data_IF_858178804575
#
_entry.id   IF_858178804575
#
_cell.length_a   1.000
_cell.length_b   1.000
_cell.length_c   1.000
_cell.angle_alpha   90.00
_cell.angle_beta   90.00
_cell.angle_gamma   90.00
#
_symmetry.space_group_name_H-M   'P 1'
#
loop_
_entity.id
_entity.type
_entity.pdbx_description
1 polymer ?
#
# COMPACT_ATOMS: atom_id res chain seq x y z
N UNK A 1 27.52 18.98 -7.52
CA UNK A 1 26.89 17.58 -6.90
C UNK A 1 25.81 17.20 -7.96
N UNK A 2 25.95 16.02 -8.60
CA UNK A 2 25.02 15.28 -9.10
C UNK A 2 23.52 15.55 -7.93
N UNK A 3 22.27 15.94 -8.26
CA UNK A 3 21.48 15.75 -7.77
C UNK A 3 21.12 13.84 -7.84
N UNK A 4 21.21 13.42 -6.45
CA UNK A 4 20.64 11.86 -6.32
C UNK A 4 19.44 12.08 -7.26
N UNK A 5 18.98 10.88 -7.66
CA UNK A 5 17.43 10.80 -8.00
C UNK A 5 16.53 10.32 -6.78
N UNK A 6 15.31 10.44 -7.11
CA UNK A 6 14.33 10.40 -5.44
C UNK A 6 14.79 8.85 -5.14
N UNK A 7 15.13 7.91 -6.04
CA UNK A 7 15.37 6.60 -5.22
C UNK A 7 16.81 6.68 -4.43
N UNK A 8 17.83 7.39 -4.84
CA UNK A 8 18.94 7.65 -4.45
C UNK A 8 18.38 8.24 -2.69
N UNK A 9 17.70 9.05 -2.60
CA UNK A 9 18.02 9.77 -1.39
C UNK A 9 16.68 8.70 -0.46
N UNK A 10 16.17 8.14 -0.61
CA UNK A 10 15.04 7.18 -0.37
C UNK A 10 16.21 5.79 0.35
N UNK A 11 16.61 5.42 -0.47
CA UNK A 11 17.68 3.94 -0.38
C UNK A 11 18.53 4.58 0.82
N UNK A 12 19.37 5.47 0.67
CA UNK A 12 20.28 5.99 1.73
C UNK A 12 19.89 5.73 2.86
N UNK A 13 18.23 6.68 3.31
CA UNK A 13 17.33 6.64 4.23
C UNK A 13 17.00 4.86 4.67
N UNK A 14 16.59 4.26 3.80
CA UNK A 14 16.58 3.01 4.04
C UNK A 14 17.41 2.02 4.30
N UNK A 15 18.85 2.45 4.13
CA UNK A 15 19.96 1.81 4.83
C UNK A 15 20.26 1.92 6.19
N UNK A 16 20.52 3.57 6.39
CA UNK A 16 20.99 4.13 7.59
C UNK A 16 20.04 3.93 8.51
N UNK A 17 18.49 3.29 8.25
CA UNK A 17 17.59 2.68 9.65
C UNK A 17 17.83 1.58 9.32
N UNK A 18 18.52 0.61 8.75
CA UNK A 18 18.18 -0.91 8.80
C UNK A 18 16.93 -1.45 8.42
N UNK A 19 16.05 -0.48 7.10
CA UNK A 19 14.91 -1.02 6.87
C UNK A 19 15.42 -2.06 5.57
N UNK A 20 14.52 -3.71 6.08
CA UNK A 20 14.73 -4.26 5.34
C UNK A 20 13.40 -4.59 4.42
N UNK A 21 13.51 -4.19 2.72
CA UNK A 21 12.37 -3.95 1.92
C UNK A 21 12.63 -4.54 0.61
N UNK A 22 11.49 -5.77 -0.16
CA UNK A 22 11.73 -5.82 -1.37
C UNK A 22 12.19 -4.81 -2.68
N UNK A 23 12.07 -3.61 -2.58
CA UNK A 23 12.17 -2.25 -2.62
C UNK A 23 12.53 -0.72 -1.43
N UNK A 24 13.62 -0.54 -1.96
CA UNK A 24 14.35 0.67 -1.63
C UNK A 24 14.04 1.61 -1.70
N UNK A 25 12.58 2.51 -2.86
CA UNK A 25 13.17 3.24 -3.43
C UNK A 25 11.61 4.27 -3.74
N UNK A 26 10.92 4.50 -4.21
CA UNK A 26 9.46 5.70 -4.01
C UNK A 26 8.31 4.44 -4.35
N UNK A 27 8.60 3.29 -4.68
CA UNK A 27 7.43 2.16 -5.09
C UNK A 27 7.42 1.75 -3.60
N UNK A 28 8.55 1.53 -2.78
CA UNK A 28 8.16 1.27 -1.32
C UNK A 28 7.19 2.20 -0.58
N UNK A 29 7.59 3.31 -0.87
CA UNK A 29 6.78 4.47 0.04
C UNK A 29 5.31 4.24 -0.47
N UNK A 30 5.48 4.51 -2.00
CA UNK A 30 3.75 4.42 -2.29
C UNK A 30 3.08 3.71 -1.64
N UNK A 31 3.78 2.09 -1.65
CA UNK A 31 3.02 0.97 -0.80
C UNK A 31 2.82 1.19 0.41
N UNK A 32 3.71 2.00 1.42
CA UNK A 32 4.03 1.98 2.86
C UNK A 32 2.69 3.33 2.91
N UNK A 33 2.26 3.85 2.25
CA UNK A 33 1.69 5.16 1.70
C UNK A 33 0.31 4.49 1.41
N UNK A 34 -0.33 4.03 0.98
CA UNK A 34 -1.39 2.98 0.76
C UNK A 34 -1.60 2.08 1.83
N UNK A 35 -0.85 1.31 2.37
CA UNK A 35 -1.26 1.10 3.10
C UNK A 35 -1.63 1.41 4.61
N UNK A 36 -0.92 2.29 4.71
CA UNK A 36 -1.58 3.85 6.04
C UNK A 36 -2.86 4.30 5.88
N UNK A 37 -3.25 4.44 4.61
CA UNK A 37 -4.34 5.06 3.76
C UNK A 37 -5.20 3.87 4.10
N UNK A 38 -5.31 3.04 4.09
CA UNK A 38 -6.31 1.57 4.15
C UNK A 38 -6.36 1.33 5.54
N UNK A 39 -5.04 1.48 6.45
CA UNK A 39 -5.39 1.43 7.52
C UNK A 39 -6.40 2.47 8.55
N UNK A 40 -6.69 3.31 8.13
CA UNK A 40 -7.17 4.75 8.33
C UNK A 40 -8.82 4.78 8.08
N UNK A 41 -9.22 3.65 7.37
CA UNK A 41 -9.99 3.53 6.83
C UNK A 41 -10.58 3.98 5.90
N UNK A 42 -10.04 4.30 4.23
CA UNK A 42 -10.18 4.70 3.18
C UNK A 42 -10.14 4.16 2.31
N UNK A 43 -10.95 4.14 1.32
CA UNK A 43 -11.57 3.36 0.57
C UNK A 43 -10.56 3.01 -0.66
N UNK A 44 -10.56 1.68 -1.92
CA UNK A 44 -10.01 1.33 -2.67
C UNK A 44 -10.33 2.75 -3.36
N UNK A 45 -10.80 3.43 -3.55
CA UNK A 45 -11.45 4.39 -4.50
C UNK A 45 -10.24 5.45 -4.32
N UNK A 46 -10.51 6.21 -2.83
CA UNK A 46 -10.05 7.67 -2.15
C UNK A 46 -8.23 6.97 -2.46
N UNK A 47 -7.99 6.18 -1.86
CA UNK A 47 -6.47 5.51 -1.61
C UNK A 47 -5.92 5.95 -3.48
N UNK A 48 -6.58 5.14 -4.63
CA UNK A 48 -6.05 5.61 -5.94
C UNK A 48 -6.51 6.83 -5.95
N UNK A 49 -7.43 7.61 -6.09
CA UNK A 49 -7.56 8.94 -6.52
C UNK A 49 -6.23 10.29 -5.38
N UNK A 50 -5.97 9.59 -4.19
CA UNK A 50 -4.91 10.19 -3.47
C UNK A 50 -3.82 9.66 -4.19
N UNK A 51 -3.34 8.82 -4.74
CA UNK A 51 -1.94 8.31 -5.98
C UNK A 51 -2.10 8.63 -7.04
N UNK A 52 -3.17 8.98 -7.67
CA UNK A 52 -3.17 9.43 -8.93
C UNK A 52 -3.14 8.11 -9.74
N UNK A 53 -3.86 7.16 -9.59
CA UNK A 53 -4.18 5.86 -10.12
C UNK A 53 -5.71 6.29 -10.64
N UNK A 54 -5.54 5.92 -12.06
CA UNK A 54 -6.51 5.58 -13.45
C UNK A 54 -7.73 5.03 -13.29
N UNK A 55 -7.18 3.74 -12.51
CA UNK A 55 -8.23 2.42 -12.28
C UNK A 55 -7.99 1.94 -11.24
N UNK A 56 -9.55 1.83 -10.18
CA UNK A 56 -9.30 1.00 -9.33
C UNK A 56 -9.05 -0.60 -9.17
N UNK A 57 -8.94 -0.71 -10.32
CA UNK A 57 -8.05 -2.22 -10.67
C UNK A 57 -6.61 -2.24 -10.06
N UNK A 58 -5.88 -1.34 -10.43
CA UNK A 58 -4.53 -1.23 -9.94
C UNK A 58 -4.58 -0.62 -9.21
N UNK A 59 -5.01 0.06 -8.28
CA UNK A 59 -5.31 0.13 -6.69
C UNK A 59 -5.41 -1.22 -5.47
N UNK A 60 -6.62 -2.15 -6.02
CA UNK A 60 -6.98 -3.33 -5.76
C UNK A 60 -5.51 -4.24 -4.86
N UNK A 61 -4.38 -3.79 -5.43
CA UNK A 61 -3.09 -4.46 -5.41
C UNK A 61 -2.62 -4.55 -3.70
N UNK A 62 -3.62 -3.29 -2.94
CA UNK A 62 -3.51 -2.76 -1.74
C UNK A 62 -4.23 -3.66 -0.90
N UNK A 63 -5.55 -4.42 -1.51
CA UNK A 63 -6.21 -4.82 -0.41
C UNK A 63 -5.86 -5.97 -0.21
N UNK A 64 -4.94 -6.46 -0.50
CA UNK A 64 -4.47 -7.69 0.62
C UNK A 64 -3.81 -7.61 2.00
N UNK A 65 -3.61 -6.18 2.02
CA UNK A 65 -3.14 -5.53 3.62
C UNK A 65 -3.79 -5.35 4.33
N UNK A 66 -5.50 -4.82 4.13
CA UNK A 66 -6.61 -5.03 4.98
C UNK A 66 -6.77 -6.02 5.61
N UNK A 67 -6.46 -6.13 6.52
CA UNK A 67 -6.47 -7.55 7.88
C UNK A 67 -7.47 -7.73 8.44
N UNK A 68 -8.36 -5.99 8.57
CA UNK A 68 -9.31 -6.15 9.22
C UNK A 68 -10.65 -6.51 8.46
N UNK A 69 -10.77 -5.84 7.30
CA UNK A 69 -11.79 -6.14 6.18
C UNK A 69 -11.94 -7.58 5.88
N UNK A 70 -10.72 -7.93 5.57
CA UNK A 70 -10.10 -9.92 5.34
C UNK A 70 -10.71 -10.56 6.39
N UNK A 71 -10.94 -10.15 7.74
CA UNK A 71 -11.34 -10.88 8.84
C UNK A 71 -12.98 -11.01 8.49
N UNK A 72 -13.26 -9.83 8.50
CA UNK A 72 -15.25 -9.70 8.46
C UNK A 72 -15.59 -10.18 7.47
N UNK A 73 -14.99 -10.02 5.96
CA UNK A 73 -15.44 -10.79 4.94
C UNK A 73 -14.95 -12.75 5.47
N UNK A 74 -14.15 -12.98 6.13
CA UNK A 74 -13.62 -14.58 6.60
C UNK A 74 -14.93 -15.00 7.43
N UNK A 75 -15.26 -14.03 8.10
CA UNK A 75 -16.01 -14.55 9.25
C UNK A 75 -17.86 -14.67 8.97
N UNK A 76 -17.77 -14.16 7.46
CA UNK A 76 -19.20 -14.29 7.25
C UNK A 76 -19.61 -14.95 6.68
N UNK A 77 -20.92 -16.30 7.51
CA UNK A 77 -21.70 -17.32 8.03
C UNK A 77 -22.17 -17.28 6.54
N UNK A 78 -21.53 -18.45 4.84
CA UNK A 78 -22.38 -18.79 4.21
C UNK A 78 -23.68 -19.50 4.54
N UNK A 79 -23.89 -20.01 5.55
CA UNK A 79 -25.33 -21.00 5.75
C UNK A 79 -26.82 -20.96 5.26
N UNK A 80 -26.99 -19.93 4.36
CA UNK A 80 -28.01 -19.55 2.80
C UNK A 80 -27.92 -19.62 1.75
N UNK A 81 -26.46 -19.85 1.26
CA UNK A 81 -26.38 -20.34 -0.11
C UNK A 81 -25.58 -21.65 -0.28
N UNK A 82 -26.11 -22.45 0.37
CA UNK A 82 -25.70 -23.74 0.40
C UNK A 82 -26.95 -24.71 0.26
#
# INVERSE_FOLDING_TARGET
>A
MKAGSIYDVANRRFVALGIEAAHRGGHALRHACASRLLAEGLSIKEIGDHLGHRSAATTSIYAKVNLAALREVGAFDLGALQ
#
